data_IF_573153688488
#
_entry.id   IF_573153688488
#
_cell.length_a   1.000
_cell.length_b   1.000
_cell.length_c   1.000
_cell.angle_alpha   90.00
_cell.angle_beta   90.00
_cell.angle_gamma   90.00
#
_symmetry.space_group_name_H-M   'P 1'
#
loop_
_entity.id
_entity.type
_entity.pdbx_description
1 polymer ?
#
# COMPACT_ATOMS: atom_id res chain seq x y z
N UNK A 1 17.09 -12.01 8.32
CA UNK A 1 16.02 -11.20 9.04
C UNK A 1 15.90 -9.75 8.13
N UNK A 2 14.82 -10.72 7.28
CA UNK A 2 14.60 -9.22 6.35
C UNK A 2 13.45 -8.21 6.71
N UNK A 3 14.50 -7.26 7.22
CA UNK A 3 13.72 -5.91 7.37
C UNK A 3 13.39 -5.82 5.61
N UNK A 4 11.89 -5.72 5.97
CA UNK A 4 11.31 -5.19 4.77
C UNK A 4 10.77 -4.02 4.62
N UNK A 5 10.97 -3.27 3.64
CA UNK A 5 11.28 -1.88 3.56
C UNK A 5 9.82 -1.17 2.90
N UNK A 6 8.56 -1.85 3.38
CA UNK A 6 7.58 -1.57 2.75
C UNK A 6 6.28 -0.74 3.74
N UNK A 7 6.79 -0.22 5.21
CA UNK A 7 5.23 0.15 5.85
C UNK A 7 5.60 1.23 7.05
N UNK A 8 6.18 1.90 6.45
CA UNK A 8 6.94 3.14 7.88
C UNK A 8 6.03 3.72 9.09
N UNK A 9 5.61 4.63 8.16
CA UNK A 9 4.91 5.31 9.69
C UNK A 9 3.56 5.21 10.06
N UNK A 10 3.03 4.15 9.54
CA UNK A 10 2.20 3.32 10.40
C UNK A 10 2.33 2.45 11.25
N UNK A 11 3.64 2.23 11.16
CA UNK A 11 4.16 0.87 12.15
C UNK A 11 5.08 1.73 13.48
N UNK A 12 5.81 2.80 12.90
CA UNK A 12 6.09 3.72 13.94
C UNK A 12 5.35 4.41 14.64
N UNK A 13 4.16 4.10 14.25
CA UNK A 13 2.78 5.22 15.36
C UNK A 13 2.45 3.94 15.82
N UNK A 14 2.53 3.15 15.61
CA UNK A 14 1.91 1.62 16.14
C UNK A 14 2.70 1.38 17.21
N UNK A 15 4.25 1.59 17.47
CA UNK A 15 5.01 1.67 18.59
C UNK A 15 5.15 2.73 19.15
N UNK A 16 5.32 4.09 19.20
CA UNK A 16 4.90 5.13 19.77
C UNK A 16 3.59 5.04 20.34
N UNK A 17 2.25 4.82 19.80
CA UNK A 17 1.08 4.58 20.96
C UNK A 17 1.26 3.79 21.69
N UNK A 18 1.58 2.30 21.29
CA UNK A 18 1.90 1.07 22.37
C UNK A 18 2.86 1.86 23.92
N UNK A 19 4.24 2.53 23.00
CA UNK A 19 4.90 2.84 24.27
C UNK A 19 4.29 4.43 25.04
N UNK A 20 3.10 4.85 24.44
CA UNK A 20 2.56 5.58 25.22
C UNK A 20 2.02 5.30 27.18
N UNK A 21 1.84 4.16 26.75
CA UNK A 21 1.39 3.34 28.35
C UNK A 21 2.77 3.58 29.50
N UNK A 22 4.03 3.91 29.08
CA UNK A 22 5.01 4.00 29.84
C UNK A 22 6.04 5.02 29.98
N UNK A 23 5.68 5.85 28.30
CA UNK A 23 6.30 6.86 28.44
C UNK A 23 5.44 7.95 27.59
N UNK A 24 4.86 8.38 28.33
CA UNK A 24 3.56 9.49 27.65
C UNK A 24 4.50 10.80 26.98
N UNK A 25 5.25 10.80 27.22
CA UNK A 25 5.85 12.73 26.91
C UNK A 25 6.54 12.02 25.53
N UNK A 26 7.49 11.67 25.49
CA UNK A 26 8.39 10.77 24.20
C UNK A 26 7.03 10.42 23.01
N UNK A 27 6.24 9.40 23.09
CA UNK A 27 5.02 9.22 22.43
C UNK A 27 4.47 10.12 21.83
N UNK A 28 3.60 11.12 22.76
CA UNK A 28 3.30 12.32 22.34
C UNK A 28 3.65 13.20 21.66
N UNK A 29 5.02 13.30 21.85
CA UNK A 29 5.71 14.39 20.63
C UNK A 29 6.13 13.66 19.22
N UNK A 30 6.22 11.95 19.38
CA UNK A 30 6.44 11.80 18.01
C UNK A 30 5.11 11.67 17.23
N UNK A 31 3.63 11.20 18.19
CA UNK A 31 2.50 11.02 17.41
C UNK A 31 2.18 12.24 16.57
N UNK A 32 3.02 13.42 17.34
CA UNK A 32 2.52 14.74 16.91
C UNK A 32 3.04 15.15 15.29
N UNK A 33 4.43 14.71 15.60
CA UNK A 33 5.09 14.93 14.25
C UNK A 33 5.03 13.86 13.15
N UNK A 34 4.17 12.49 13.50
CA UNK A 34 3.51 11.37 12.65
C UNK A 34 2.22 12.20 11.86
N UNK A 35 1.68 12.91 12.75
CA UNK A 35 0.52 14.23 12.60
C UNK A 35 0.39 14.61 11.42
N UNK A 36 1.86 15.80 11.48
CA UNK A 36 2.17 17.26 10.68
C UNK A 36 2.53 16.17 9.42
N UNK A 37 2.86 15.22 9.42
CA UNK A 37 3.63 14.32 8.02
C UNK A 37 2.03 14.02 7.32
N UNK A 38 1.49 13.45 7.82
CA UNK A 38 -0.06 13.30 7.23
C UNK A 38 -1.13 14.56 7.53
N UNK A 39 -0.63 15.73 7.55
CA UNK A 39 -1.67 16.73 7.45
C UNK A 39 -1.19 17.20 5.85
N UNK A 40 0.27 17.28 5.42
CA UNK A 40 1.25 17.54 4.50
C UNK A 40 0.48 16.41 2.95
N UNK A 41 0.04 15.34 3.41
CA UNK A 41 -0.79 14.49 2.68
C UNK A 41 -1.77 14.44 2.28
N UNK A 42 -2.51 15.35 3.78
CA UNK A 42 -4.04 15.15 3.26
C UNK A 42 -4.05 17.13 2.18
N UNK A 43 -3.28 17.85 3.06
CA UNK A 43 -3.11 19.23 1.79
C UNK A 43 -3.23 18.90 0.52
N UNK A 44 -1.78 18.13 -0.24
CA UNK A 44 -1.18 17.47 -1.49
C UNK A 44 -2.94 16.63 -1.97
N UNK A 45 -3.69 15.93 -1.46
CA UNK A 45 -5.26 15.11 -1.87
C UNK A 45 -6.01 16.14 -1.57
N UNK A 46 -6.11 17.34 -0.93
CA UNK A 46 -7.14 18.34 -1.05
C UNK A 46 -7.16 18.82 -2.62
N UNK A 47 -5.56 19.37 -2.90
CA UNK A 47 -5.63 20.64 -4.05
C UNK A 47 -5.23 19.36 -5.34
N UNK A 48 -5.35 18.40 -4.76
CA UNK A 48 -5.28 17.03 -6.70
C UNK A 48 -4.17 17.43 -7.00
N UNK A 49 -3.21 17.44 -6.09
CA UNK A 49 -1.72 17.78 -6.73
C UNK A 49 -1.06 16.58 -7.46
N UNK A 50 -0.67 17.05 -8.83
CA UNK A 50 0.06 15.50 -9.67
C UNK A 50 1.28 15.40 -8.73
N UNK A 51 1.95 14.04 -9.36
CA UNK A 51 3.12 13.63 -8.20
C UNK A 51 4.33 14.51 -8.67
N UNK A 52 4.86 15.50 -9.82
CA UNK A 52 6.04 16.27 -9.42
C UNK A 52 5.84 17.41 -8.10
N UNK A 53 3.96 18.05 -8.27
CA UNK A 53 3.90 18.88 -7.31
C UNK A 53 3.81 18.44 -6.09
N UNK A 54 3.58 17.36 -6.15
CA UNK A 54 3.00 16.40 -4.63
C UNK A 54 4.45 16.24 -4.53
N UNK A 55 5.60 16.25 -4.36
CA UNK A 55 7.15 15.68 -4.57
C UNK A 55 7.59 17.29 -3.93
N UNK A 56 7.66 18.12 -5.03
CA UNK A 56 7.91 19.64 -3.77
C UNK A 56 7.30 20.24 -2.31
N UNK A 57 5.92 19.37 -2.55
CA UNK A 57 5.33 20.22 -1.57
C UNK A 57 5.73 19.44 -0.21
N UNK A 58 6.44 18.08 -0.91
CA UNK A 58 7.06 16.98 0.12
C UNK A 58 8.44 17.90 0.45
N UNK A 59 9.03 18.02 -0.36
CA UNK A 59 10.68 18.34 -0.29
C UNK A 59 10.41 19.50 0.74
N UNK A 60 8.78 20.36 0.52
CA UNK A 60 9.37 21.63 1.28
C UNK A 60 8.63 21.85 2.59
N UNK A 61 7.58 20.55 3.23
CA UNK A 61 6.85 20.82 4.46
C UNK A 61 7.26 19.30 4.83
N UNK A 62 7.39 18.27 4.39
CA UNK A 62 7.78 16.93 4.62
C UNK A 62 9.30 16.33 4.93
N UNK A 63 9.88 16.94 4.50
CA UNK A 63 11.83 16.91 4.73
C UNK A 63 12.23 17.21 5.97
N UNK A 64 11.66 19.12 6.12
CA UNK A 64 11.95 19.65 7.72
C UNK A 64 11.43 18.44 8.62
N UNK A 65 10.34 18.28 8.63
CA UNK A 65 9.58 17.70 9.73
C UNK A 65 10.73 16.22 10.14
N UNK A 66 10.52 15.24 8.49
CA UNK A 66 11.07 14.12 8.88
C UNK A 66 13.56 14.22 9.21
N UNK A 67 13.81 15.29 8.96
CA UNK A 67 14.80 15.51 9.96
C UNK A 67 14.47 16.06 11.47
N UNK A 68 14.59 17.12 11.30
CA UNK A 68 13.15 16.97 13.16
C UNK A 68 13.12 15.83 14.15
N UNK A 69 12.58 14.70 12.98
CA UNK A 69 12.28 13.48 13.81
C UNK A 69 13.63 12.81 13.97
N UNK A 70 14.30 12.95 13.12
CA UNK A 70 15.91 12.19 13.28
C UNK A 70 16.47 12.50 14.60
N UNK A 71 16.37 13.73 14.13
CA UNK A 71 17.68 14.27 15.20
C UNK A 71 16.68 14.53 16.61
N UNK A 72 15.88 14.62 16.97
CA UNK A 72 15.16 14.33 17.85
C UNK A 72 14.63 12.73 18.46
N UNK A 73 15.23 12.12 17.91
CA UNK A 73 14.81 10.36 18.20
C UNK A 73 16.23 10.17 18.51
N UNK A 74 17.53 10.47 17.53
CA UNK A 74 18.99 10.44 18.11
C UNK A 74 19.16 10.86 19.30
N UNK A 75 18.92 12.13 19.53
CA UNK A 75 18.96 12.60 21.18
C UNK A 75 17.99 11.79 21.84
N UNK A 76 16.96 11.18 21.98
CA UNK A 76 16.57 10.93 22.83
C UNK A 76 16.54 9.23 22.57
N UNK A 77 17.18 8.80 21.97
CA UNK A 77 17.71 7.19 22.32
C UNK A 77 19.11 7.14 23.06
N UNK A 78 19.64 8.29 23.39
CA UNK A 78 20.75 8.02 24.65
C UNK A 78 19.92 8.18 25.81
N UNK A 79 19.05 8.80 26.23
CA UNK A 79 18.05 8.80 27.50
C UNK A 79 17.29 7.51 27.92
N UNK A 80 17.29 6.93 27.40
CA UNK A 80 16.28 5.16 26.70
C UNK A 80 16.73 4.13 27.05
N UNK A 81 16.29 3.08 27.56
CA UNK A 81 16.50 1.86 28.40
C UNK A 81 16.36 1.15 26.49
N UNK A 82 17.50 0.60 26.16
CA UNK A 82 17.10 0.22 25.01
C UNK A 82 15.88 -1.09 24.53
N UNK A 83 15.93 -1.91 25.59
CA UNK A 83 14.80 -3.11 25.49
C UNK A 83 13.54 -2.16 25.96
N UNK A 84 13.24 -1.03 26.02
CA UNK A 84 11.91 -0.46 26.55
C UNK A 84 10.84 -0.32 25.65
N UNK A 85 9.76 -0.24 25.85
CA UNK A 85 8.87 -0.45 24.74
C UNK A 85 9.30 1.30 23.33
N UNK A 86 9.64 2.16 24.32
CA UNK A 86 10.22 3.71 23.88
C UNK A 86 11.31 3.39 23.18
N UNK A 87 12.47 2.28 23.85
CA UNK A 87 13.65 2.24 23.18
C UNK A 87 13.53 1.40 21.65
N UNK A 88 12.87 0.73 21.67
CA UNK A 88 12.05 -0.67 20.58
C UNK A 88 11.78 0.49 19.84
N UNK A 89 11.06 1.35 19.90
CA UNK A 89 9.83 2.33 19.31
C UNK A 89 10.98 3.21 18.22
N UNK A 90 12.10 4.00 19.12
CA UNK A 90 12.75 4.58 18.55
C UNK A 90 13.53 3.99 17.74
N UNK A 91 14.34 2.46 18.09
CA UNK A 91 15.11 1.96 17.40
C UNK A 91 14.40 1.29 16.31
N UNK A 92 13.29 0.92 16.03
CA UNK A 92 13.09 0.56 14.70
C UNK A 92 12.51 1.97 13.91
N UNK A 93 12.25 3.08 14.45
CA UNK A 93 12.13 4.64 13.14
C UNK A 93 13.68 4.87 12.82
N UNK A 94 14.24 4.94 13.38
CA UNK A 94 15.57 4.94 13.05
C UNK A 94 16.47 4.02 11.98
N UNK A 95 16.46 3.15 12.32
CA UNK A 95 16.41 2.22 11.50
C UNK A 95 15.55 2.40 9.88
N UNK A 96 15.08 2.81 9.83
CA UNK A 96 13.67 2.88 9.09
C UNK A 96 13.89 4.27 8.52
N UNK A 97 14.95 4.94 8.66
CA UNK A 97 15.26 6.72 8.32
C UNK A 97 14.87 6.60 7.18
N UNK A 98 15.96 5.76 5.61
CA UNK A 98 16.18 6.37 4.37
C UNK A 98 14.96 6.11 3.67
N UNK A 99 13.87 4.84 4.51
CA UNK A 99 12.59 4.65 3.62
C UNK A 99 11.71 5.22 4.11
N UNK A 100 11.57 6.25 5.39
CA UNK A 100 10.92 7.67 5.57
C UNK A 100 11.37 8.94 4.33
N UNK A 101 12.16 8.49 3.95
CA UNK A 101 12.98 9.51 3.08
C UNK A 101 12.37 9.24 1.74
N UNK A 102 12.56 8.28 1.40
CA UNK A 102 12.63 8.05 0.09
C UNK A 102 11.04 8.04 -0.53
N UNK A 103 9.88 8.05 0.54
CA UNK A 103 8.60 8.51 0.35
C UNK A 103 8.17 9.88 -0.64
N UNK A 104 9.78 10.87 0.07
CA UNK A 104 9.81 11.99 -0.09
C UNK A 104 10.31 12.39 -1.42
N UNK A 105 11.15 11.37 -1.94
CA UNK A 105 11.53 11.75 -3.99
C UNK A 105 11.06 11.70 -4.90
N UNK A 106 9.48 10.45 -4.84
CA UNK A 106 8.55 10.25 -5.52
C UNK A 106 7.44 10.77 -5.65
N UNK A 107 6.81 11.39 -5.93
CA UNK A 107 5.08 11.96 -5.62
C UNK A 107 4.45 10.73 -5.78
N UNK A 108 4.13 9.69 -6.59
CA UNK A 108 3.61 8.40 -7.03
C UNK A 108 3.62 7.05 -5.72
N UNK A 109 4.51 7.79 -5.12
CA UNK A 109 4.70 6.75 -3.56
C UNK A 109 3.85 7.61 -2.81
N UNK A 110 3.21 6.41 -1.75
CA UNK A 110 2.12 6.50 -0.77
C UNK A 110 3.13 6.84 0.26
N UNK A 111 2.49 7.61 1.66
CA UNK A 111 3.33 7.82 2.54
C UNK A 111 3.38 6.29 3.37
N UNK A 112 2.04 5.63 3.05
CA UNK A 112 2.16 4.49 3.86
C UNK A 112 1.60 3.07 2.54
N UNK A 113 1.55 2.05 2.79
CA UNK A 113 1.56 0.87 2.37
C UNK A 113 0.06 0.17 2.49
N UNK A 114 -0.57 1.07 3.81
CA UNK A 114 -2.02 0.60 4.11
C UNK A 114 -2.60 0.09 3.03
N UNK A 115 -2.66 0.78 1.80
CA UNK A 115 -3.34 0.27 0.50
C UNK A 115 -3.04 -1.03 -0.34
N UNK A 116 -1.67 -1.50 -0.23
CA UNK A 116 -1.76 -2.73 -0.83
C UNK A 116 -1.68 -3.98 0.32
N UNK A 117 -1.29 -3.66 1.69
CA UNK A 117 -1.48 -4.05 2.73
C UNK A 117 -3.45 -4.72 2.49
N UNK A 118 -3.97 -3.71 2.37
CA UNK A 118 -5.79 -3.98 2.43
C UNK A 118 -5.96 -4.65 1.12
N UNK A 119 -5.31 -3.93 0.01
CA UNK A 119 -5.29 -5.37 -0.64
C UNK A 119 -4.91 -6.51 -1.22
N UNK A 120 -3.98 -6.75 -0.47
CA UNK A 120 -3.64 -7.91 0.05
C UNK A 120 -4.33 -9.38 1.00
N UNK A 121 -4.92 -8.05 2.15
CA UNK A 121 -5.79 -8.92 2.85
C UNK A 121 -6.82 -10.06 2.62
N UNK A 122 -7.39 -9.93 1.47
CA UNK A 122 -8.37 -11.08 1.07
C UNK A 122 -7.86 -12.74 0.85
N UNK A 123 -6.75 -12.32 0.38
CA UNK A 123 -5.33 -13.27 0.07
C UNK A 123 -5.32 -14.29 1.23
N UNK A 124 -4.48 -13.21 2.21
CA UNK A 124 -4.36 -13.75 3.83
C UNK A 124 -5.35 -14.28 4.56
N UNK A 125 -6.79 -13.99 4.73
CA UNK A 125 -7.97 -14.20 5.04
C UNK A 125 -8.13 -15.51 4.33
N UNK A 126 -8.11 -15.61 2.71
CA UNK A 126 -8.21 -16.58 2.17
C UNK A 126 -7.12 -17.67 2.15
N UNK A 127 -6.05 -17.70 2.56
CA UNK A 127 -5.16 -18.44 2.79
C UNK A 127 -5.33 -19.82 3.76
N UNK A 128 -5.92 -19.08 5.09
CA UNK A 128 -6.62 -19.44 6.45
C UNK A 128 -7.77 -20.58 6.40
N UNK A 129 -8.98 -20.02 5.20
CA UNK A 129 -9.84 -21.35 4.55
C UNK A 129 -9.71 -21.61 3.61
N UNK A 130 -8.21 -21.92 2.57
CA UNK A 130 -8.19 -22.37 1.51
C UNK A 130 -7.45 -24.00 2.06
N UNK A 131 -7.81 -24.52 2.83
CA UNK A 131 -7.40 -25.56 3.53
C UNK A 131 -6.60 -26.39 2.31
N UNK A 132 -7.22 -26.65 1.08
CA UNK A 132 -6.63 -27.16 -0.16
C UNK A 132 -5.54 -26.60 -0.84
N UNK A 133 -5.01 -25.82 -0.88
CA UNK A 133 -3.85 -25.09 -1.30
C UNK A 133 -2.79 -25.42 -0.73
N UNK A 134 -2.62 -26.56 -0.95
CA UNK A 134 -1.71 -27.63 -0.61
C UNK A 134 -0.57 -27.90 -1.76
N UNK A 135 -0.14 -27.43 -2.99
CA UNK A 135 0.50 -27.37 -3.94
C UNK A 135 0.84 -26.41 -3.79
N UNK A 136 2.97 -25.44 -4.74
CA UNK A 136 3.42 -25.40 -5.12
C UNK A 136 2.56 -24.81 -6.59
N UNK A 137 2.02 -25.27 -6.85
CA UNK A 137 0.94 -26.00 -8.74
C UNK A 137 -0.22 -24.78 -8.68
N UNK A 138 -0.86 -25.22 -6.90
CA UNK A 138 -2.40 -24.68 -6.67
C UNK A 138 -1.85 -23.52 -5.96
N UNK A 139 -0.97 -22.70 -5.51
CA UNK A 139 -0.80 -21.35 -4.83
C UNK A 139 -0.40 -20.54 -6.02
N UNK A 140 0.41 -21.23 -7.55
CA UNK A 140 0.71 -20.69 -7.94
C UNK A 140 -0.80 -20.16 -8.98
N UNK A 141 -1.62 -20.60 -8.97
CA UNK A 141 -2.82 -20.91 -9.32
C UNK A 141 -3.25 -19.75 -8.89
N UNK A 142 -3.79 -20.00 -7.65
CA UNK A 142 -4.47 -18.49 -6.68
C UNK A 142 -3.81 -17.76 -6.91
N UNK A 143 -2.68 -16.93 -7.20
CA UNK A 143 -2.37 -15.92 -7.12
C UNK A 143 -2.41 -15.30 -8.78
N UNK A 144 -2.31 -16.16 -9.70
CA UNK A 144 -2.69 -15.49 -10.69
C UNK A 144 -4.19 -15.10 -10.85
N UNK A 145 -5.25 -16.08 -10.19
CA UNK A 145 -6.93 -15.90 -10.18
C UNK A 145 -6.81 -14.25 -9.49
N UNK A 146 -6.16 -14.45 -8.43
CA UNK A 146 -6.39 -13.57 -7.52
C UNK A 146 -5.78 -11.71 -8.17
N UNK A 147 -4.51 -12.36 -8.89
CA UNK A 147 -3.81 -11.01 -9.71
C UNK A 147 -5.04 -10.59 -10.45
N UNK A 148 -5.78 -11.38 -11.65
CA UNK A 148 -6.93 -11.39 -12.12
C UNK A 148 -8.04 -10.17 -11.81
N UNK A 149 -8.78 -10.70 -10.69
CA UNK A 149 -9.21 -10.27 -9.51
C UNK A 149 -9.14 -9.50 -9.14
N UNK A 150 -8.19 -8.95 -8.44
CA UNK A 150 -7.17 -7.26 -8.33
C UNK A 150 -7.63 -6.45 -9.61
N UNK A 151 -7.19 -6.86 -10.77
CA UNK A 151 -7.04 -5.89 -12.01
C UNK A 151 -8.37 -5.62 -12.53
N UNK A 152 -9.41 -6.75 -12.19
CA UNK A 152 -10.66 -6.35 -12.37
C UNK A 152 -11.66 -5.20 -10.99
N UNK A 153 -10.97 -5.29 -9.95
CA UNK A 153 -11.51 -4.45 -9.05
C UNK A 153 -10.81 -3.38 -9.11
N UNK A 154 -9.32 -3.32 -9.92
CA UNK A 154 -8.98 -1.79 -9.91
C UNK A 154 -9.61 -0.73 -10.78
N UNK A 155 -10.21 -1.68 -12.26
CA UNK A 155 -10.71 -1.13 -13.50
C UNK A 155 -12.22 -1.03 -13.21
N UNK A 156 -12.75 -0.94 -11.80
CA UNK A 156 -14.51 -1.47 -11.73
C UNK A 156 -14.97 -1.78 -13.00
N UNK A 157 -14.71 -3.38 -13.13
CA UNK A 157 -15.37 -4.18 -13.74
C UNK A 157 -15.72 -5.75 -12.65
N UNK A 158 -16.65 -6.11 -12.83
CA UNK A 158 -17.16 -7.33 -11.87
C UNK A 158 -16.49 -8.23 -12.18
N UNK A 159 -15.79 -8.79 -11.24
CA UNK A 159 -15.20 -10.29 -11.37
C UNK A 159 -15.79 -10.98 -11.73
N UNK A 160 -17.01 -11.56 -11.39
CA UNK A 160 -17.76 -12.47 -11.69
C UNK A 160 -18.07 -13.39 -13.13
N UNK A 161 -18.35 -11.88 -13.41
CA UNK A 161 -18.68 -12.02 -15.12
C UNK A 161 -17.35 -11.29 -16.20
N UNK A 162 -16.09 -11.04 -15.65
CA UNK A 162 -15.19 -11.12 -16.61
C UNK A 162 -14.67 -13.17 -16.29
N UNK A 163 -14.77 -13.23 -15.38
CA UNK A 163 -14.49 -14.54 -15.35
C UNK A 163 -15.07 -15.71 -15.88
N UNK A 164 -16.45 -15.83 -15.93
CA UNK A 164 -17.34 -16.78 -16.56
C UNK A 164 -16.86 -16.31 -17.82
N UNK A 165 -16.58 -15.26 -18.64
CA UNK A 165 -16.62 -15.16 -20.25
C UNK A 165 -15.08 -15.35 -20.61
N UNK A 166 -14.18 -15.10 -19.64
CA UNK A 166 -12.78 -15.65 -19.72
C UNK A 166 -12.24 -16.70 -20.02
N UNK A 167 -13.18 -18.13 -19.32
CA UNK A 167 -13.03 -18.87 -18.73
C UNK A 167 -13.94 -19.85 -19.99
N UNK A 168 -14.86 -19.23 -20.54
CA UNK A 168 -15.59 -20.15 -21.34
C UNK A 168 -14.75 -19.77 -22.74
N UNK A 169 -14.36 -18.82 -23.11
CA UNK A 169 -13.42 -18.64 -24.30
C UNK A 169 -11.80 -18.90 -24.30
N UNK A 170 -11.21 -18.66 -23.27
CA UNK A 170 -9.54 -19.14 -23.67
C UNK A 170 -8.93 -20.24 -23.49
N UNK A 171 -10.27 -21.46 -23.60
CA UNK A 171 -9.61 -22.64 -24.42
C UNK A 171 -9.88 -22.90 -25.76
N UNK A 172 -10.41 -22.11 -26.64
CA UNK A 172 -10.58 -21.96 -28.01
C UNK A 172 -9.95 -20.32 -28.47
N UNK A 173 -9.34 -19.73 -27.79
CA UNK A 173 -9.35 -18.57 -28.10
C UNK A 173 -7.53 -18.34 -28.57
N UNK A 174 -7.24 -17.94 -29.74
CA UNK A 174 -5.74 -17.92 -30.23
C UNK A 174 -4.54 -17.26 -29.30
N UNK A 175 -3.62 -17.82 -28.86
CA UNK A 175 -2.73 -17.51 -28.05
C UNK A 175 -2.14 -16.17 -28.24
N UNK A 176 -1.99 -16.25 -29.64
CA UNK A 176 -1.58 -14.62 -30.10
C UNK A 176 -2.18 -13.57 -29.61
N UNK A 177 -3.38 -13.70 -29.34
CA UNK A 177 -4.40 -12.65 -28.82
C UNK A 177 -5.05 -12.71 -27.56
N UNK A 178 -4.56 -13.15 -26.47
CA UNK A 178 -4.42 -13.43 -25.22
C UNK A 178 -4.88 -12.08 -24.51
N UNK A 179 -4.27 -10.95 -24.95
CA UNK A 179 -4.45 -9.50 -24.96
C UNK A 179 -5.74 -8.89 -24.36
N UNK A 180 -6.62 -9.56 -25.89
CA UNK A 180 -7.78 -9.07 -25.63
C UNK A 180 -8.92 -9.46 -24.73
N UNK A 181 -8.29 -10.52 -24.21
CA UNK A 181 -8.89 -11.44 -22.70
C UNK A 181 -8.59 -10.15 -21.80
N UNK A 182 -7.92 -9.16 -21.40
CA UNK A 182 -7.88 -8.93 -20.09
C UNK A 182 -8.60 -7.82 -20.35
N UNK A 183 -9.02 -7.74 -18.78
CA UNK A 183 -10.31 -6.88 -17.88
C UNK A 183 -10.32 -5.71 -18.27
N UNK A 184 -9.54 -5.02 -19.10
CA UNK A 184 -9.57 -3.50 -19.70
C UNK A 184 -10.20 -3.62 -20.93
N UNK A 185 -9.53 -4.69 -22.24
CA UNK A 185 -9.65 -4.92 -23.17
C UNK A 185 -10.99 -5.40 -23.55
N UNK A 186 -11.45 -6.54 -22.41
CA UNK A 186 -12.47 -7.28 -22.37
C UNK A 186 -13.93 -5.68 -22.09
N UNK A 187 -13.69 -5.05 -21.51
CA UNK A 187 -14.64 -4.01 -20.44
C UNK A 187 -15.12 -3.46 -22.22
N UNK A 188 -14.04 -3.19 -22.90
CA UNK A 188 -14.41 -2.38 -24.10
C UNK A 188 -15.17 -2.72 -24.89
N UNK A 189 -14.85 -4.35 -24.88
CA UNK A 189 -15.13 -5.42 -26.10
C UNK A 189 -17.04 -5.06 -25.30
N UNK A 190 -17.39 -5.77 -24.28
CA UNK A 190 -18.79 -5.43 -23.65
C UNK A 190 -19.29 -4.56 -23.97
N UNK A 191 -18.77 -3.35 -24.24
CA UNK A 191 -19.20 -1.62 -24.38
C UNK A 191 -19.82 -1.58 -25.90
N UNK A 192 -19.21 -1.96 -26.31
CA UNK A 192 -19.18 -2.14 -27.97
C UNK A 192 -20.63 -2.89 -28.18
N UNK A 193 -20.69 -3.84 -27.54
CA UNK A 193 -21.98 -5.31 -28.08
C UNK A 193 -23.10 -4.97 -26.92
N UNK A 194 -22.96 -3.90 -26.09
CA UNK A 194 -23.95 -3.48 -25.59
C UNK A 194 -24.62 -2.09 -26.44
N UNK A 195 -24.16 -1.28 -27.18
CA UNK A 195 -24.19 0.07 -27.60
C UNK A 195 -24.67 -0.53 -29.22
N UNK A 196 -24.52 -1.59 -29.25
CA UNK A 196 -24.91 -2.34 -30.84
C UNK A 196 -26.57 -2.84 -30.66
N UNK A 197 -26.98 -2.77 -29.76
CA UNK A 197 -28.21 -3.06 -29.29
C UNK A 197 -29.34 -2.21 -28.96
N UNK A 198 -28.61 -0.83 -28.55
CA UNK A 198 -29.99 0.32 -28.50
C UNK A 198 -30.17 1.43 -29.93
N UNK A 199 -29.49 0.49 -30.71
CA UNK A 199 -29.37 1.64 -32.30
C UNK A 199 -30.13 0.98 -33.82
N UNK A 200 -31.49 -0.22 -32.48
CA UNK A 200 -32.11 -1.12 -32.84
C UNK A 200 -33.62 -1.12 -33.00
#
# INVERSE_FOLDING_TARGET
>A
MEIDPHHLPSHSRRYFFEAQTFDLCRATVMLAYIRLLYEVEREARQDNLNPEQRRELRQTKSRPILEDIKNYLQTEKLKVLPKSAIGEAIDYTLSNCEALLRYTEDGELEIDNNNAERSLRPIVVGRNNWLFYGSDKGGRTGAVLSSLIASCKRLRVEPFGYLRDLFTRISTHPNSRLDELLPDKWLVAQRKISGAHEET
#
